data_IF_815203775914
#
_entry.id   IF_815203775914
#
_cell.length_a   1.000
_cell.length_b   1.000
_cell.length_c   1.000
_cell.angle_alpha   90.00
_cell.angle_beta   90.00
_cell.angle_gamma   90.00
#
_symmetry.space_group_name_H-M   'P 1'
#
loop_
_entity.id
_entity.type
_entity.pdbx_description
1 polymer ?
#
# COMPACT_ATOMS: atom_id res chain seq x y z
N UNK A 1 8.03 -23.03 11.88
CA UNK A 1 8.03 -23.09 10.62
C UNK A 1 7.59 -21.65 9.97
N UNK A 2 8.25 -21.06 8.75
CA UNK A 2 7.76 -19.78 8.33
C UNK A 2 7.17 -19.65 7.43
N UNK A 3 5.86 -18.69 7.99
CA UNK A 3 4.91 -18.92 6.28
C UNK A 3 5.22 -18.55 5.75
N UNK A 4 4.38 -19.88 4.16
CA UNK A 4 4.93 -19.61 2.79
C UNK A 4 4.90 -18.09 2.19
N UNK A 5 3.80 -17.66 2.48
CA UNK A 5 4.13 -16.10 2.24
C UNK A 5 5.08 -15.10 1.96
N UNK A 6 5.41 -14.95 3.61
CA UNK A 6 7.02 -14.35 4.12
C UNK A 6 7.90 -14.97 3.39
N UNK A 7 8.20 -16.28 3.29
CA UNK A 7 9.27 -17.15 2.55
C UNK A 7 9.40 -16.25 1.37
N UNK A 8 7.70 -16.59 0.25
CA UNK A 8 7.91 -15.98 -1.22
C UNK A 8 8.16 -14.53 -1.34
N UNK A 9 7.71 -13.26 -0.31
CA UNK A 9 8.23 -12.22 -0.37
C UNK A 9 9.69 -11.74 -0.07
N UNK A 10 10.62 -12.81 1.14
CA UNK A 10 11.41 -12.45 0.94
C UNK A 10 12.47 -13.15 -0.35
N UNK A 11 12.17 -13.92 -0.36
CA UNK A 11 12.92 -14.19 -1.95
C UNK A 11 12.29 -13.62 -3.50
N UNK A 12 11.26 -13.24 -3.19
CA UNK A 12 10.95 -11.92 -4.55
C UNK A 12 11.87 -10.75 -4.07
N UNK A 13 12.22 -10.45 -3.22
CA UNK A 13 13.01 -8.74 -2.71
C UNK A 13 14.66 -9.29 -2.86
N UNK A 14 15.13 -10.80 -2.53
CA UNK A 14 16.33 -10.85 -2.39
C UNK A 14 16.94 -11.11 -3.65
N UNK A 15 15.60 -11.81 -4.65
CA UNK A 15 16.37 -12.40 -6.17
C UNK A 15 16.46 -11.33 -7.28
N UNK A 16 15.02 -10.24 -6.78
CA UNK A 16 15.34 -9.77 -8.02
C UNK A 16 15.21 -8.19 -7.68
N UNK A 17 15.20 -7.49 -6.26
CA UNK A 17 15.42 -6.34 -5.89
C UNK A 17 14.38 -4.98 -6.84
N UNK A 18 15.11 -4.43 -7.87
CA UNK A 18 14.56 -3.04 -8.05
C UNK A 18 13.81 -3.65 -9.51
N UNK A 19 14.30 -4.74 -9.92
CA UNK A 19 13.37 -5.47 -11.09
C UNK A 19 12.70 -5.97 -11.03
N UNK A 20 11.43 -5.97 -9.86
CA UNK A 20 9.86 -6.76 -9.47
C UNK A 20 8.67 -5.60 -10.66
N UNK A 21 8.38 -6.65 -10.67
CA UNK A 21 7.34 -6.04 -11.80
C UNK A 21 6.61 -4.47 -11.42
N UNK A 22 6.17 -4.48 -10.05
CA UNK A 22 5.44 -3.20 -9.01
C UNK A 22 7.08 -2.03 -8.91
N UNK A 23 8.30 -1.96 -9.15
CA UNK A 23 8.66 -1.19 -8.73
C UNK A 23 8.96 0.35 -9.79
N UNK A 24 8.93 1.25 -8.90
CA UNK A 24 9.03 2.76 -9.35
C UNK A 24 10.07 3.04 -8.80
N UNK A 25 10.63 4.18 -9.44
CA UNK A 25 11.44 4.86 -9.48
C UNK A 25 11.19 6.22 -8.39
N UNK A 26 9.84 6.67 -8.55
CA UNK A 26 8.85 7.56 -7.87
C UNK A 26 7.49 7.15 -7.60
N UNK A 27 7.23 7.07 -6.94
CA UNK A 27 5.93 6.82 -6.37
C UNK A 27 4.93 7.99 -6.79
N UNK A 28 5.31 8.81 -7.99
CA UNK A 28 4.33 9.82 -8.04
C UNK A 28 2.80 10.01 -8.11
N UNK A 29 2.19 9.03 -8.47
CA UNK A 29 0.68 8.59 -8.20
C UNK A 29 0.36 8.92 -6.68
N UNK A 30 1.12 7.94 -5.87
CA UNK A 30 1.01 7.55 -4.67
C UNK A 30 1.49 9.16 -3.80
N UNK A 31 2.01 9.74 -4.02
CA UNK A 31 2.28 11.08 -3.00
C UNK A 31 1.87 12.21 -3.38
N UNK A 32 1.34 12.03 -5.12
CA UNK A 32 0.05 12.97 -5.43
C UNK A 32 -0.68 13.00 -4.96
N UNK A 33 -1.81 11.56 -4.52
CA UNK A 33 -3.29 11.37 -4.49
C UNK A 33 -2.98 11.66 -2.86
N UNK A 34 -1.96 11.40 -1.98
CA UNK A 34 -1.70 11.82 -0.85
C UNK A 34 -1.77 13.01 -0.65
N UNK A 35 -1.07 13.90 -1.26
CA UNK A 35 -0.55 15.67 -1.04
C UNK A 35 -2.09 16.13 -1.15
N UNK A 36 -3.02 15.12 -1.89
CA UNK A 36 -4.49 15.83 -2.29
C UNK A 36 -5.47 16.08 -0.98
N UNK A 37 -5.13 15.18 -0.24
CA UNK A 37 -6.09 14.89 0.95
C UNK A 37 -5.55 14.88 2.26
N UNK A 38 -4.17 14.78 2.46
CA UNK A 38 -3.24 15.21 3.41
C UNK A 38 -2.39 16.49 3.82
N UNK A 39 -2.41 17.24 4.63
CA UNK A 39 -1.12 18.02 4.73
C UNK A 39 0.29 17.89 4.96
N UNK A 40 1.71 18.28 4.95
CA UNK A 40 2.86 17.89 5.31
C UNK A 40 2.53 17.85 6.80
N UNK A 41 2.98 16.73 7.52
CA UNK A 41 3.30 15.98 9.09
C UNK A 41 1.56 15.72 9.39
N UNK A 42 0.60 15.05 8.68
CA UNK A 42 -0.44 14.15 8.49
C UNK A 42 0.64 12.87 9.14
N UNK A 43 0.01 11.79 9.89
CA UNK A 43 0.51 10.70 9.97
C UNK A 43 -0.08 9.60 8.93
N UNK A 44 0.86 8.80 8.53
CA UNK A 44 0.77 7.74 7.74
C UNK A 44 1.24 6.56 7.71
N UNK A 45 0.30 5.48 7.29
CA UNK A 45 0.95 4.17 7.46
C UNK A 45 0.60 3.40 5.57
N UNK A 46 2.00 2.74 5.15
CA UNK A 46 2.06 2.78 4.25
C UNK A 46 1.48 0.62 4.41
N UNK A 47 0.97 0.44 3.61
CA UNK A 47 0.64 -1.06 4.02
C UNK A 47 1.26 -1.80 2.51
N UNK A 48 1.99 -2.72 3.23
CA UNK A 48 3.09 -3.43 1.93
C UNK A 48 3.78 -2.57 1.17
N UNK A 49 4.67 -1.78 2.11
CA UNK A 49 5.66 -0.58 1.63
C UNK A 49 6.32 -0.85 0.90
N UNK A 50 7.29 -2.68 1.76
CA UNK A 50 8.35 -3.13 0.93
C UNK A 50 9.65 -2.48 0.73
N UNK A 51 10.05 -2.03 -0.37
CA UNK A 51 10.79 -1.16 -0.64
C UNK A 51 10.83 -0.18 -1.57
N UNK A 52 9.39 0.05 -1.52
CA UNK A 52 8.69 1.34 -2.11
C UNK A 52 9.57 2.73 -1.64
N UNK A 53 10.15 3.80 -2.65
CA UNK A 53 10.84 5.18 -2.79
C UNK A 53 9.06 5.59 -1.79
N UNK A 54 7.71 5.44 -1.61
CA UNK A 54 7.11 6.26 -0.85
C UNK A 54 7.36 6.68 0.32
N UNK A 55 8.25 6.45 1.10
CA UNK A 55 8.76 6.86 2.09
C UNK A 55 9.82 7.58 2.67
N UNK A 56 10.48 7.65 0.83
CA UNK A 56 11.45 8.67 0.95
C UNK A 56 10.48 9.90 0.00
N UNK A 57 9.91 9.96 -0.52
CA UNK A 57 8.72 11.28 -1.01
C UNK A 57 8.34 11.55 0.08
N UNK A 58 7.81 10.93 0.80
CA UNK A 58 6.89 11.46 2.24
C UNK A 58 7.64 12.30 2.85
N UNK A 59 8.96 11.82 3.49
CA UNK A 59 9.86 12.13 3.93
C UNK A 59 10.60 13.88 3.92
N UNK A 60 10.52 13.84 2.10
CA UNK A 60 11.10 15.16 1.34
C UNK A 60 9.93 15.90 1.55
N UNK A 61 8.46 15.61 1.37
CA UNK A 61 7.34 16.55 1.73
C UNK A 61 6.95 16.58 3.09
N UNK A 62 8.21 16.62 4.29
CA UNK A 62 7.76 17.05 5.38
C UNK A 62 6.74 16.29 6.14
N UNK A 63 6.45 14.97 6.05
CA UNK A 63 5.74 13.86 6.96
C UNK A 63 7.02 13.55 7.99
N UNK A 64 6.71 13.13 9.20
CA UNK A 64 7.52 12.66 9.79
C UNK A 64 7.03 11.43 11.08
N UNK A 65 5.87 11.31 10.51
CA UNK A 65 5.08 10.46 11.61
C UNK A 65 4.37 9.26 10.39
N UNK A 66 5.45 8.46 10.07
CA UNK A 66 5.31 7.36 9.20
C UNK A 66 5.24 5.85 9.49
N UNK A 67 4.68 5.35 9.39
CA UNK A 67 4.67 3.91 9.52
C UNK A 67 4.72 2.72 8.48
N UNK A 68 5.70 1.92 8.24
CA UNK A 68 5.29 0.72 7.14
C UNK A 68 5.23 -0.45 7.38
N UNK A 69 4.30 -1.31 6.85
CA UNK A 69 4.03 -2.51 7.71
C UNK A 69 4.24 -3.08 5.81
N UNK A 70 5.08 -4.23 6.37
CA UNK A 70 5.49 -5.62 5.17
C UNK A 70 5.61 -6.87 5.77
N UNK A 71 5.02 -7.65 5.16
CA UNK A 71 5.27 -9.28 5.58
C UNK A 71 6.92 -10.03 4.91
N UNK A 72 7.69 -8.88 4.32
CA UNK A 72 8.78 -9.43 4.40
C UNK A 72 9.84 -8.58 4.93
N UNK A 73 10.41 -9.24 5.98
CA UNK A 73 11.46 -8.28 6.96
C UNK A 73 12.62 -7.65 5.78
N UNK A 74 13.11 -8.53 4.83
CA UNK A 74 14.04 -8.34 3.97
C UNK A 74 13.73 -7.34 3.17
N UNK A 75 12.51 -6.77 2.45
CA UNK A 75 12.30 -5.65 2.00
C UNK A 75 12.61 -4.25 2.99
N UNK A 76 11.65 -4.67 4.68
CA UNK A 76 11.89 -3.73 5.23
C UNK A 76 13.65 -3.00 5.73
N UNK A 77 14.12 -3.91 5.68
CA UNK A 77 15.53 -3.97 6.07
C UNK A 77 16.70 -3.00 5.17
N UNK A 78 15.86 -3.35 4.04
CA UNK A 78 16.38 -2.72 2.59
C UNK A 78 16.28 -1.41 2.39
N UNK A 79 14.38 -0.91 2.69
CA UNK A 79 14.23 0.58 2.57
C UNK A 79 14.83 1.08 3.44
N UNK A 80 15.20 0.56 5.03
CA UNK A 80 15.94 1.27 6.17
C UNK A 80 17.06 1.79 5.31
N UNK A 81 17.75 0.31 5.43
CA UNK A 81 19.17 0.87 4.50
C UNK A 81 19.38 1.75 3.64
N UNK A 82 18.57 1.94 2.74
CA UNK A 82 18.46 2.93 1.37
C UNK A 82 18.21 4.53 2.68
N UNK A 83 17.58 4.40 3.06
CA UNK A 83 16.88 5.77 4.01
C UNK A 83 18.26 6.45 4.79
N UNK A 84 18.94 5.04 5.47
CA UNK A 84 19.78 5.87 6.78
C UNK A 84 19.38 6.20 8.19
N UNK A 85 20.05 7.23 8.17
CA UNK A 85 19.69 7.79 9.39
C UNK A 85 17.74 8.88 8.86
N UNK A 86 17.73 8.78 8.01
CA UNK A 86 16.52 9.44 7.65
C UNK A 86 15.20 8.68 8.00
N UNK A 87 15.29 7.19 8.16
CA UNK A 87 14.54 5.81 8.44
C UNK A 87 14.71 6.16 10.20
N UNK A 88 15.43 6.29 10.84
CA UNK A 88 15.25 6.31 12.21
C UNK A 88 13.86 6.74 12.98
N UNK A 89 13.40 7.65 12.12
CA UNK A 89 12.06 8.34 12.54
C UNK A 89 10.56 7.46 12.01
N UNK A 90 11.43 6.62 11.42
CA UNK A 90 10.25 5.88 10.47
C UNK A 90 9.89 4.50 11.17
N UNK A 91 8.42 3.69 11.48
CA UNK A 91 7.64 3.05 12.29
C UNK A 91 7.60 1.76 11.68
N UNK A 92 8.89 0.75 11.64
CA UNK A 92 9.46 -0.32 10.38
C UNK A 92 8.36 -1.01 11.18
N UNK A 93 7.30 -2.22 10.53
CA UNK A 93 6.44 -2.92 11.25
C UNK A 93 6.67 -4.23 10.46
N UNK A 94 6.66 -5.01 11.02
CA UNK A 94 6.96 -6.21 10.28
C UNK A 94 6.49 -7.47 10.27
N UNK A 95 5.14 -7.79 9.78
CA UNK A 95 4.04 -8.62 10.07
C UNK A 95 3.13 -8.78 9.01
N UNK A 96 2.53 -9.54 9.18
CA UNK A 96 1.31 -10.45 7.86
C UNK A 96 -0.09 -8.73 8.71
N UNK A 97 -0.60 -8.27 7.65
CA UNK A 97 -1.33 -7.10 7.38
C UNK A 97 -2.83 -7.58 7.95
N UNK A 98 -3.01 -9.27 8.28
CA UNK A 98 -3.93 -9.36 8.35
C UNK A 98 -4.53 -9.58 9.87
N UNK A 99 -3.58 -10.36 10.25
CA UNK A 99 -2.87 -10.26 11.57
C UNK A 99 -2.76 -9.29 12.36
N UNK A 100 -2.18 -8.46 11.67
CA UNK A 100 -1.56 -6.32 12.22
C UNK A 100 -2.98 -5.66 13.25
N UNK A 101 -2.72 -5.96 14.80
CA UNK A 101 -3.61 -4.88 15.55
C UNK A 101 -3.61 -3.62 15.48
N UNK A 102 -3.53 -2.32 14.73
CA UNK A 102 -3.20 -1.13 15.43
C UNK A 102 -3.32 -0.51 16.19
N UNK A 103 -2.00 -0.26 17.04
CA UNK A 103 -2.06 0.37 18.94
C UNK A 103 -2.49 1.94 18.43
N UNK A 104 -2.48 2.41 17.50
CA UNK A 104 -3.08 3.69 17.12
C UNK A 104 -3.85 4.13 15.91
N UNK A 105 -4.20 4.97 15.52
CA UNK A 105 -5.05 5.94 13.87
C UNK A 105 -4.13 6.30 13.52
N UNK A 106 -4.42 6.41 12.39
CA UNK A 106 -3.34 7.36 11.06
C UNK A 106 -4.22 8.13 10.36
N UNK A 107 -3.69 9.64 9.72
CA UNK A 107 -4.53 10.32 8.87
C UNK A 107 -4.51 9.68 7.74
N UNK A 108 -3.96 8.83 7.07
CA UNK A 108 -3.29 8.26 5.88
C UNK A 108 -3.62 7.07 6.07
N UNK A 109 -4.27 6.15 5.73
CA UNK A 109 -3.56 4.88 4.91
C UNK A 109 -3.15 4.42 3.46
N UNK A 110 -2.46 4.43 3.32
CA UNK A 110 -1.95 3.76 1.57
C UNK A 110 -1.57 2.49 1.67
N UNK A 111 -1.95 2.00 0.66
CA UNK A 111 -2.22 0.98 -0.09
C UNK A 111 -1.94 0.78 -1.54
N UNK A 112 -0.80 0.07 -2.20
CA UNK A 112 -0.38 -0.04 -3.31
C UNK A 112 0.09 -1.24 -3.95
N UNK A 113 -0.69 -2.29 -4.72
CA UNK A 113 -0.40 -3.84 -4.97
C UNK A 113 -0.61 -4.71 -3.43
N UNK A 114 -1.24 -4.53 -2.32
CA UNK A 114 -1.65 -5.40 -1.35
C UNK A 114 -2.76 -6.26 -1.56
N UNK A 115 -3.98 -5.10 -1.79
CA UNK A 115 -5.30 -5.29 -1.63
C UNK A 115 -5.55 -6.49 -2.93
N UNK A 116 -5.01 -6.55 -3.91
CA UNK A 116 -5.16 -7.04 -4.54
C UNK A 116 -4.94 -8.83 -4.66
N UNK A 117 -3.54 -9.10 -3.38
CA UNK A 117 -3.81 -10.25 -3.13
C UNK A 117 -4.51 -11.23 -2.62
N UNK A 118 -5.62 -10.36 -2.18
CA UNK A 118 -6.58 -10.90 -0.67
C UNK A 118 -8.03 -11.49 -1.93
N UNK A 119 -8.05 -12.44 -2.45
CA UNK A 119 -8.48 -13.11 -3.17
C UNK A 119 -9.50 -13.68 -2.60
N UNK A 120 -9.84 -13.70 -1.22
CA UNK A 120 -10.90 -14.25 -0.60
C UNK A 120 -11.57 -13.17 0.18
N UNK A 121 -12.95 -13.22 -0.12
CA UNK A 121 -13.96 -12.09 0.40
C UNK A 121 -13.62 -12.34 1.85
N UNK A 122 -13.43 -13.06 2.74
CA UNK A 122 -13.42 -12.70 4.22
C UNK A 122 -12.30 -12.19 4.41
N UNK A 123 -11.22 -12.07 3.38
CA UNK A 123 -9.61 -11.24 4.09
C UNK A 123 -10.08 -10.20 3.75
N UNK A 124 -10.64 -9.83 2.36
CA UNK A 124 -11.46 -8.23 2.00
C UNK A 124 -11.75 -7.21 2.84
N UNK A 125 -12.76 -8.16 3.67
CA UNK A 125 -13.88 -7.50 4.22
C UNK A 125 -13.39 -7.55 5.81
N UNK A 126 -12.12 -8.61 5.85
CA UNK A 126 -11.43 -8.41 6.90
C UNK A 126 -10.30 -7.15 6.72
N UNK A 127 -9.70 -6.74 6.15
CA UNK A 127 -8.82 -5.55 5.16
C UNK A 127 -9.62 -4.13 5.54
N UNK A 128 -10.82 -4.24 4.63
CA UNK A 128 -11.81 -2.98 5.27
C UNK A 128 -12.13 -3.01 6.49
N UNK A 129 -12.16 -3.53 7.50
CA UNK A 129 -12.95 -3.44 8.79
C UNK A 129 -11.42 -3.11 9.56
N UNK A 130 -10.08 -3.50 9.13
CA UNK A 130 -9.08 -3.17 9.74
C UNK A 130 -8.50 -1.65 9.27
N UNK A 131 -8.82 -1.20 7.90
CA UNK A 131 -8.42 0.20 7.48
C UNK A 131 -9.47 0.93 8.17
N UNK A 132 -10.82 1.00 8.59
CA UNK A 132 -11.48 1.07 9.20
C UNK A 132 -11.09 1.45 10.19
N UNK A 133 -10.46 0.88 11.30
CA UNK A 133 -9.70 0.83 12.38
C UNK A 133 -8.93 2.20 12.89
N UNK A 134 -7.83 1.32 11.50
CA UNK A 134 -7.02 2.33 11.57
C UNK A 134 -6.27 3.49 11.00
N UNK A 135 -7.48 4.30 10.43
CA UNK A 135 -7.56 5.35 9.86
C UNK A 135 -8.32 6.22 10.90
N UNK A 136 -8.06 7.91 11.46
CA UNK A 136 -9.09 8.77 12.40
C UNK A 136 -10.33 8.95 11.65
N UNK A 137 -11.28 9.62 12.32
CA UNK A 137 -12.33 9.93 11.52
C UNK A 137 -12.10 11.36 10.66
N UNK A 138 -12.41 11.35 9.58
CA UNK A 138 -12.10 12.33 8.76
C UNK A 138 -10.81 12.48 7.97
N UNK A 139 -9.81 11.11 8.17
CA UNK A 139 -8.87 10.70 7.59
C UNK A 139 -8.92 9.74 6.15
N UNK A 140 -8.34 9.39 5.60
CA UNK A 140 -8.49 8.80 4.06
C UNK A 140 -7.87 7.92 3.69
N UNK A 141 -8.16 7.12 3.14
CA UNK A 141 -7.65 5.71 2.40
C UNK A 141 -7.28 6.17 1.22
N UNK A 142 -5.80 5.77 0.95
CA UNK A 142 -5.49 5.98 -1.13
C UNK A 142 -4.94 4.62 -1.02
N UNK A 143 -6.21 3.62 -1.86
CA UNK A 143 -5.67 2.75 -2.60
C UNK A 143 -5.43 2.24 -4.07
N UNK A 144 -4.68 1.73 -4.39
CA UNK A 144 -3.87 1.30 -5.51
C UNK A 144 -4.10 -0.32 -6.08
N UNK A 145 -5.27 -0.61 -6.56
CA UNK A 145 -4.59 -2.81 -7.16
C UNK A 145 -5.05 -1.97 -8.72
N UNK A 146 -4.51 -3.48 -9.46
CA UNK A 146 -4.56 -4.48 -10.27
C UNK A 146 -5.98 -3.57 -11.19
N UNK A 147 -6.78 -2.43 -12.02
CA UNK A 147 -7.66 -2.52 -12.62
C UNK A 147 -8.62 -3.86 -13.08
N UNK A 148 -9.75 -3.97 -13.58
CA UNK A 148 -10.62 -4.61 -13.84
C UNK A 148 -10.14 -5.55 -14.99
N UNK A 149 -9.47 -4.50 -15.89
CA UNK A 149 -8.58 -5.37 -17.32
C UNK A 149 -7.22 -5.56 -16.96
N UNK A 150 -6.63 -5.21 -15.72
CA UNK A 150 -5.06 -5.74 -15.54
C UNK A 150 -5.10 -7.00 -15.76
N UNK A 151 -3.49 -7.18 -14.94
CA UNK A 151 -3.36 -8.67 -15.11
C UNK A 151 -4.31 -9.62 -13.93
N UNK A 152 -4.03 -11.18 -14.31
CA UNK A 152 -4.51 -11.89 -13.28
C UNK A 152 -3.74 -12.29 -12.30
N UNK A 153 -2.21 -12.43 -12.73
CA UNK A 153 -1.28 -12.69 -11.59
C UNK A 153 -0.98 -11.38 -11.36
N UNK A 154 0.03 -11.28 -10.78
CA UNK A 154 1.29 -11.01 -10.03
C UNK A 154 2.44 -11.52 -9.36
N UNK A 155 3.58 -11.11 -9.75
CA UNK A 155 4.73 -12.15 -8.52
C UNK A 155 4.36 -13.83 -8.77
N UNK A 156 3.49 -14.51 -10.22
CA UNK A 156 3.10 -15.84 -9.85
C UNK A 156 1.95 -15.92 -8.99
N UNK A 157 1.50 -15.03 -8.22
CA UNK A 157 0.13 -15.01 -7.04
C UNK A 157 -0.84 -14.68 -8.27
N UNK A 158 -2.06 -15.57 -7.54
CA UNK A 158 -3.52 -14.80 -8.40
C UNK A 158 -3.93 -13.76 -7.71
N UNK A 159 -4.32 -12.45 -8.43
CA UNK A 159 -4.68 -11.61 -7.26
C UNK A 159 -6.60 -11.45 -7.98
N UNK A 160 -6.75 -10.39 -7.40
CA UNK A 160 -8.12 -9.93 -7.69
C UNK A 160 -8.65 -8.42 -8.05
N UNK A 161 -8.61 -8.53 -9.24
CA UNK A 161 -8.71 -7.40 -10.40
C UNK A 161 -10.08 -6.27 -9.72
N UNK A 162 -9.79 -5.43 -9.72
CA UNK A 162 -11.14 -4.17 -8.96
C UNK A 162 -11.29 -3.14 -9.97
N UNK A 163 -12.70 -2.60 -10.04
CA UNK A 163 -12.94 -1.79 -10.44
C UNK A 163 -13.49 -0.26 -9.91
N UNK A 164 -13.61 0.90 -10.03
CA UNK A 164 -13.67 1.63 -8.86
C UNK A 164 -14.83 1.18 -7.88
N UNK A 165 -15.64 0.55 -8.70
CA UNK A 165 -16.73 0.53 -7.77
C UNK A 165 -16.90 -1.12 -6.71
N UNK A 166 -16.15 -1.72 -7.35
CA UNK A 166 -15.78 -2.63 -6.51
C UNK A 166 -15.44 -2.49 -5.19
N UNK A 167 -13.57 -1.52 -5.37
CA UNK A 167 -13.12 -0.71 -4.07
C UNK A 167 -14.24 -0.06 -3.52
N UNK A 168 -15.10 1.01 -4.23
CA UNK A 168 -16.03 1.84 -3.24
C UNK A 168 -17.09 0.67 -1.91
N UNK A 169 -17.62 0.12 -3.01
CA UNK A 169 -18.26 -1.15 -2.63
C UNK A 169 -17.91 -1.60 -1.15
N UNK A 170 -16.40 -2.45 -1.12
CA UNK A 170 -15.25 -3.02 -0.48
C UNK A 170 -15.80 -2.02 0.69
N UNK A 171 -15.88 -0.64 0.77
CA UNK A 171 -15.32 0.54 1.66
C UNK A 171 -16.95 1.16 2.47
N UNK A 172 -17.45 0.95 1.40
CA UNK A 172 -19.00 1.34 2.16
C UNK A 172 -18.95 1.25 3.92
N UNK A 173 -19.92 2.41 4.69
CA UNK A 173 -20.15 1.69 5.66
C UNK A 173 -19.15 2.95 6.69
N UNK A 174 -17.81 2.74 6.30
CA UNK A 174 -16.73 3.63 6.62
C UNK A 174 -16.35 4.57 6.08
N UNK A 175 -16.60 4.58 4.94
CA UNK A 175 -15.51 5.36 3.99
C UNK A 175 -16.78 5.93 2.84
N UNK A 176 -15.88 6.98 2.38
CA UNK A 176 -17.34 7.58 1.13
C UNK A 176 -15.79 7.72 -0.11
N UNK A 177 -16.30 7.73 -1.24
CA UNK A 177 -14.74 7.68 -2.29
C UNK A 177 -14.99 9.50 -2.52
N UNK A 178 -13.89 9.68 -2.74
CA UNK A 178 -13.63 11.32 -3.18
C UNK A 178 -12.59 11.31 -4.20
N UNK A 179 -12.16 10.68 -4.84
CA UNK A 179 -11.55 10.45 -5.88
C UNK A 179 -11.30 9.35 -6.38
N UNK A 180 -11.51 9.24 -7.50
CA UNK A 180 -10.87 7.92 -8.75
C UNK A 180 -10.23 7.94 -9.80
N UNK A 181 -8.85 7.26 -9.95
CA UNK A 181 -8.33 7.53 -11.32
C UNK A 181 -7.53 6.79 -11.53
N UNK A 182 -7.59 6.18 -13.08
CA UNK A 182 -6.60 5.52 -13.80
C UNK A 182 -5.38 5.81 -14.22
N UNK A 183 -4.06 4.56 -13.51
CA UNK A 183 -3.17 4.74 -13.91
C UNK A 183 -2.67 3.42 -14.76
N UNK A 184 -1.30 4.03 -15.76
CA UNK A 184 -1.05 2.71 -17.08
C UNK A 184 0.56 2.62 -16.18
N UNK A 185 0.50 1.80 -15.16
CA UNK A 185 1.98 1.66 -14.74
C UNK A 185 2.93 0.61 -15.58
N UNK A 186 4.24 1.38 -16.35
CA UNK A 186 5.11 0.82 -16.78
C UNK A 186 6.14 -0.37 -16.17
N UNK A 187 6.16 -1.31 -16.02
CA UNK A 187 6.90 -1.89 -16.00
C UNK A 187 8.40 -1.79 -16.00
N UNK A 188 9.72 -2.53 -14.95
CA UNK A 188 11.06 -2.04 -15.67
C UNK A 188 10.87 -2.85 -16.77
N UNK A 189 10.97 -4.27 -17.41
CA UNK A 189 10.24 -4.78 -18.46
C UNK A 189 9.75 -4.29 -19.97
N UNK A 190 8.95 -3.06 -19.08
CA UNK A 190 8.18 -2.28 -20.46
C UNK A 190 7.08 -3.25 -20.80
N UNK A 191 6.51 -3.94 -19.58
CA UNK A 191 4.68 -4.08 -19.96
C UNK A 191 3.91 -2.97 -19.02
N UNK A 192 2.91 -2.74 -19.74
CA UNK A 192 2.05 -2.04 -19.09
C UNK A 192 1.29 -2.76 -18.34
N UNK A 193 0.73 -2.38 -16.78
CA UNK A 193 -0.27 -2.47 -15.98
C UNK A 193 -1.10 -1.72 -15.65
N UNK A 194 -2.05 -2.21 -15.97
CA UNK A 194 -3.39 -0.76 -15.62
C UNK A 194 -3.57 -0.92 -13.95
N UNK A 195 -3.59 0.21 -13.27
CA UNK A 195 -3.91 0.11 -11.63
C UNK A 195 -5.28 0.88 -11.81
N UNK A 196 -6.66 0.62 -10.79
CA UNK A 196 -7.34 1.46 -10.31
C UNK A 196 -7.06 2.35 -9.15
N UNK A 197 -7.09 3.32 -8.96
CA UNK A 197 -6.64 4.06 -7.34
C UNK A 197 -8.46 4.60 -6.92
N UNK A 198 -8.25 4.35 -5.84
CA UNK A 198 -9.50 4.95 -4.61
C UNK A 198 -8.92 5.59 -3.86
N UNK A 199 -9.63 7.06 -3.64
CA UNK A 199 -9.30 8.04 -2.38
C UNK A 199 -10.66 7.90 -1.91
N UNK A 200 -10.83 7.54 -0.14
CA UNK A 200 -12.02 7.47 0.09
C UNK A 200 -11.52 8.49 1.52
N UNK A 201 -12.73 9.04 2.27
CA UNK A 201 -12.83 9.30 3.30
C UNK A 201 -13.28 8.92 4.30
N UNK A 202 -13.08 8.41 5.51
CA UNK A 202 -13.22 8.31 6.79
C UNK A 202 -14.41 8.75 7.20
N UNK A 203 -15.67 8.55 7.03
CA UNK A 203 -17.14 8.85 7.95
C UNK A 203 -16.30 9.70 9.70
N UNK A 204 -17.69 10.21 9.90
CA UNK A 204 -16.93 10.42 11.61
C UNK A 204 -17.32 9.96 12.67
#
# INVERSE_FOLDING_TARGET
VSDPRTVHWDTAYAEKGDTVSWHQEQAGTSLGLIASVAAPGASVVDVGGGTSPLVDGLLERGHRDIAVLDLSRVALDAARTRLDARGDDVAWIDGDLLAWEPGRTFDVWHDRAVLHFLVEEPDRSRYAQLAARAVTPGGHVVIGTFAADGPEQCSGLPVRRHAPEDLAALLAGAFTPVEELREEHVTPSGNVQPFTWLVARRGA
#
